data_IF_670210134739
#
_entry.id   IF_670210134739
#
_cell.length_a   1.000
_cell.length_b   1.000
_cell.length_c   1.000
_cell.angle_alpha   90.00
_cell.angle_beta   90.00
_cell.angle_gamma   90.00
#
_symmetry.space_group_name_H-M   'P 1'
#
loop_
_entity.id
_entity.type
_entity.pdbx_description
1 polymer ?
#
# COMPACT_ATOMS: atom_id res chain seq x y z
N UNK A 1 17.60 43.38 25.32
CA UNK A 1 16.92 44.03 24.84
C UNK A 1 17.33 43.79 22.91
N UNK A 2 16.53 42.47 22.33
CA UNK A 2 16.11 42.06 20.87
C UNK A 2 16.64 42.63 19.71
N UNK A 3 16.53 41.56 18.95
CA UNK A 3 16.96 42.10 17.28
C UNK A 3 17.61 40.58 16.36
N UNK A 4 17.44 39.88 16.13
CA UNK A 4 16.36 39.39 15.27
C UNK A 4 16.90 39.81 13.67
N UNK A 5 16.98 38.39 13.05
CA UNK A 5 17.03 38.81 11.50
C UNK A 5 18.40 37.57 10.62
N UNK A 6 17.40 36.20 10.79
CA UNK A 6 17.52 35.33 9.79
C UNK A 6 18.91 34.93 9.09
N UNK A 7 19.12 33.17 8.25
CA UNK A 7 18.18 32.59 7.79
C UNK A 7 17.88 31.47 8.01
N UNK A 8 16.88 30.23 8.23
CA UNK A 8 16.49 29.98 6.20
C UNK A 8 15.48 29.44 6.68
N UNK A 9 14.23 30.16 5.66
CA UNK A 9 13.34 28.54 5.09
C UNK A 9 13.15 27.59 5.24
N UNK A 10 12.71 26.87 6.58
CA UNK A 10 12.49 25.68 6.84
C UNK A 10 11.11 25.28 5.95
N UNK A 11 11.65 24.89 4.90
CA UNK A 11 10.47 24.30 4.05
C UNK A 11 10.50 23.23 4.92
N UNK A 12 8.98 23.25 5.40
CA UNK A 12 8.19 22.04 5.86
C UNK A 12 8.00 21.45 4.37
N UNK A 13 8.58 20.48 3.90
CA UNK A 13 7.93 19.46 3.60
C UNK A 13 7.37 18.74 4.71
N UNK A 14 6.57 18.52 4.90
CA UNK A 14 5.12 17.82 5.42
C UNK A 14 5.51 16.10 4.90
N UNK A 15 6.23 15.65 5.70
CA UNK A 15 6.89 14.40 5.66
C UNK A 15 5.37 13.79 5.60
N UNK A 16 4.61 12.91 4.56
CA UNK A 16 3.96 12.20 4.59
C UNK A 16 4.35 10.93 5.88
N UNK A 17 3.59 10.71 6.35
CA UNK A 17 3.75 9.34 7.32
C UNK A 17 4.28 8.30 6.63
N UNK A 18 5.88 8.21 6.90
CA UNK A 18 6.00 7.19 6.23
C UNK A 18 5.30 6.04 6.83
N UNK A 19 5.10 5.48 5.65
CA UNK A 19 4.63 3.79 5.67
C UNK A 19 5.22 3.23 6.68
N UNK A 20 4.69 2.37 7.52
CA UNK A 20 5.80 1.26 8.36
C UNK A 20 5.78 0.39 7.22
N UNK A 21 7.01 0.04 7.17
CA UNK A 21 7.81 -1.45 6.24
C UNK A 21 6.73 -2.27 6.81
N UNK A 22 6.54 -3.48 5.55
CA UNK A 22 6.06 -4.69 6.66
C UNK A 22 6.74 -5.73 7.20
N UNK A 23 8.00 -5.29 7.39
CA UNK A 23 8.95 -6.14 7.84
C UNK A 23 8.58 -5.84 9.81
N UNK A 24 8.10 -4.38 9.80
CA UNK A 24 7.88 -4.30 11.37
C UNK A 24 6.74 -3.85 12.21
N UNK A 25 6.11 -4.54 10.92
CA UNK A 25 4.42 -4.98 11.22
C UNK A 25 4.21 -5.95 12.37
N UNK A 26 3.06 -6.16 13.05
CA UNK A 26 2.65 -7.02 14.11
C UNK A 26 2.39 -8.27 12.98
N UNK A 27 3.31 -9.47 13.97
CA UNK A 27 3.11 -10.60 12.85
C UNK A 27 1.50 -11.48 12.31
N UNK A 28 0.77 -10.76 13.54
CA UNK A 28 -0.58 -11.25 12.85
C UNK A 28 -0.78 -10.42 11.69
N UNK A 29 -0.83 -9.01 11.58
CA UNK A 29 -1.29 -8.24 10.78
C UNK A 29 -0.38 -8.30 9.64
N UNK A 30 0.96 -8.97 9.34
CA UNK A 30 1.39 -9.62 8.31
C UNK A 30 1.15 -10.83 7.77
N UNK A 31 1.09 -12.00 8.83
CA UNK A 31 0.86 -13.10 8.47
C UNK A 31 -0.42 -13.54 7.39
N UNK A 32 -1.85 -11.77 7.63
CA UNK A 32 -3.26 -11.85 7.78
C UNK A 32 -2.62 -11.37 6.27
N UNK A 33 -1.81 -10.16 5.93
CA UNK A 33 -1.44 -10.08 4.28
C UNK A 33 -0.98 -10.73 3.65
N UNK A 34 0.16 -11.42 3.93
CA UNK A 34 0.47 -12.81 3.19
C UNK A 34 -0.49 -13.51 2.35
N UNK A 35 -1.21 -14.39 3.69
CA UNK A 35 -2.38 -14.87 3.18
C UNK A 35 -3.47 -13.90 2.53
N UNK A 36 -3.87 -13.08 1.96
CA UNK A 36 -4.39 -12.37 1.67
C UNK A 36 -3.41 -12.53 -0.15
N UNK A 37 -2.20 -11.82 -0.17
CA UNK A 37 -1.66 -11.58 -1.67
C UNK A 37 -1.64 -12.51 -2.45
N UNK A 38 -1.26 -14.33 -1.21
CA UNK A 38 -1.21 -15.36 -2.09
C UNK A 38 -2.41 -15.93 -2.24
N UNK A 39 -3.30 -15.66 -1.84
CA UNK A 39 -5.01 -16.11 -1.82
C UNK A 39 -5.24 -15.17 -3.71
N UNK A 40 -5.16 -13.84 -3.56
CA UNK A 40 -5.58 -12.94 -4.32
C UNK A 40 -4.64 -12.53 -5.91
N UNK A 41 -3.42 -13.04 -5.89
CA UNK A 41 -2.26 -12.63 -6.83
C UNK A 41 -2.36 -13.41 -8.18
N UNK A 42 -3.30 -14.95 -8.25
CA UNK A 42 -2.91 -15.33 -9.65
C UNK A 42 -4.69 -14.66 -10.01
N UNK A 43 -5.29 -14.66 -8.93
CA UNK A 43 -6.83 -14.11 -9.59
C UNK A 43 -6.45 -12.57 -10.50
N UNK A 44 -6.06 -11.49 -9.61
CA UNK A 44 -5.98 -10.61 -10.03
C UNK A 44 -5.22 -10.70 -11.15
N UNK A 45 -3.64 -11.65 -11.43
CA UNK A 45 -2.80 -11.58 -13.06
C UNK A 45 -4.06 -11.67 -13.72
N UNK A 46 -4.57 -13.20 -13.58
CA UNK A 46 -5.66 -13.62 -14.25
C UNK A 46 -6.45 -12.10 -15.25
N UNK A 47 -7.01 -11.45 -14.26
CA UNK A 47 -7.40 -10.65 -14.72
C UNK A 47 -7.30 -9.14 -15.14
N UNK A 48 -5.91 -8.82 -14.89
CA UNK A 48 -4.91 -7.68 -15.49
C UNK A 48 -4.92 -8.24 -17.19
N UNK A 49 -4.08 -9.70 -16.91
CA UNK A 49 -4.02 -10.33 -18.37
C UNK A 49 -4.97 -10.11 -19.52
N UNK A 50 -5.95 -10.25 -19.06
CA UNK A 50 -7.42 -10.27 -19.82
C UNK A 50 -7.51 -8.83 -19.97
N UNK A 51 -7.05 -8.09 -19.11
CA UNK A 51 -7.68 -6.36 -19.55
C UNK A 51 -6.58 -5.58 -20.77
N UNK A 52 -5.43 -5.93 -20.33
CA UNK A 52 -3.93 -5.37 -21.18
C UNK A 52 -3.53 -6.38 -22.38
N UNK A 53 -3.85 -7.50 -21.94
CA UNK A 53 -3.01 -8.14 -22.97
C UNK A 53 -1.46 -8.68 -23.35
N UNK A 54 -0.84 -8.54 -21.93
CA UNK A 54 0.58 -8.39 -21.94
C UNK A 54 0.73 -9.25 -20.75
N UNK A 55 1.62 -10.46 -19.66
CA UNK A 55 1.77 -10.44 -18.88
C UNK A 55 3.02 -9.60 -18.50
N UNK A 56 3.63 -8.65 -19.32
CA UNK A 56 4.11 -7.55 -18.16
C UNK A 56 3.57 -6.34 -17.83
N UNK A 57 2.69 -6.12 -18.61
CA UNK A 57 2.07 -5.02 -18.27
C UNK A 57 0.90 -5.19 -16.88
N UNK A 58 0.56 -6.77 -16.96
CA UNK A 58 -0.38 -7.48 -15.96
C UNK A 58 0.44 -7.71 -14.50
N UNK A 59 1.76 -7.95 -14.66
CA UNK A 59 2.38 -8.13 -13.48
C UNK A 59 2.49 -6.77 -12.97
N UNK A 60 2.97 -6.02 -13.34
CA UNK A 60 3.08 -4.18 -13.45
C UNK A 60 1.24 -3.60 -12.45
N UNK A 61 0.21 -3.77 -12.94
CA UNK A 61 -0.52 -3.63 -12.51
C UNK A 61 -0.78 -4.21 -11.14
N UNK A 62 -0.76 -5.48 -11.25
CA UNK A 62 -1.21 -6.17 -9.73
C UNK A 62 -0.04 -5.90 -9.01
N UNK A 63 1.22 -5.60 -9.21
CA UNK A 63 2.15 -5.09 -8.19
C UNK A 63 1.90 -3.74 -7.55
N UNK A 64 1.62 -2.61 -8.21
CA UNK A 64 1.19 -1.52 -8.39
C UNK A 64 -0.63 -1.37 -7.21
N UNK A 65 -1.38 -2.46 -7.61
CA UNK A 65 -2.37 -2.74 -6.86
C UNK A 65 -2.06 -3.10 -5.01
N UNK A 66 -1.45 -4.13 -5.14
CA UNK A 66 -0.78 -4.44 -3.68
C UNK A 66 -0.64 -3.77 -3.16
N UNK A 67 0.87 -2.66 -3.61
CA UNK A 67 1.47 -1.70 -2.99
C UNK A 67 0.22 -0.63 -2.07
N UNK A 68 -0.96 -0.70 -2.78
CA UNK A 68 -1.77 0.54 -2.83
C UNK A 68 -2.89 -0.32 -2.04
N UNK A 69 -2.55 -1.86 -1.48
CA UNK A 69 -3.58 -2.49 -0.41
C UNK A 69 -2.72 -2.66 0.17
N UNK A 70 -1.41 -2.70 0.79
CA UNK A 70 -0.34 -2.63 1.71
C UNK A 70 -0.62 -1.23 2.30
N UNK A 71 -0.69 -0.02 1.68
CA UNK A 71 -0.78 1.25 2.43
C UNK A 71 -1.96 0.91 3.39
N UNK A 72 -2.41 0.65 3.05
CA UNK A 72 -4.35 0.85 3.54
C UNK A 72 -4.58 -0.13 4.31
N UNK A 73 -3.96 -1.41 4.40
CA UNK A 73 -3.73 -2.71 4.80
C UNK A 73 -4.24 -2.66 6.62
N UNK A 74 -3.34 -1.43 7.47
CA UNK A 74 -3.91 -1.76 9.14
C UNK A 74 -5.32 -1.14 9.30
N UNK A 75 -5.88 -0.25 8.55
CA UNK A 75 -7.17 0.03 8.41
C UNK A 75 -8.35 -0.83 7.79
N UNK A 76 -7.95 -1.37 6.78
CA UNK A 76 -8.69 -2.85 5.68
C UNK A 76 -8.97 -3.54 7.39
N UNK A 77 -7.86 -3.92 7.82
CA UNK A 77 -8.21 -5.14 9.13
C UNK A 77 -9.56 -4.78 10.33
N UNK A 78 -9.51 -3.46 10.13
CA UNK A 78 -9.98 -2.87 11.45
C UNK A 78 -11.70 -2.56 10.80
N UNK A 79 -11.85 -3.00 9.25
CA UNK A 79 -13.16 -3.26 8.97
C UNK A 79 -13.55 -4.20 8.22
N UNK A 80 -14.78 -4.29 9.23
CA UNK A 80 -15.42 -6.02 9.34
C UNK A 80 -15.40 -6.54 8.06
N UNK A 81 -15.08 -6.38 6.82
CA UNK A 81 -15.18 -6.69 5.70
C UNK A 81 -13.90 -6.83 4.77
N UNK A 82 -13.24 -7.67 4.81
CA UNK A 82 -11.85 -7.77 3.91
C UNK A 82 -12.01 -8.22 2.74
N UNK A 83 -13.20 -9.32 2.55
CA UNK A 83 -13.72 -9.76 1.24
C UNK A 83 -14.80 -8.71 0.58
N UNK A 84 -15.03 -7.36 1.01
CA UNK A 84 -15.87 -6.27 -0.05
C UNK A 84 -14.70 -5.43 -0.57
N UNK A 85 -13.20 -5.69 -0.27
CA UNK A 85 -12.09 -4.85 -1.10
C UNK A 85 -11.26 -5.57 -2.10
N UNK A 86 -11.82 -7.15 -2.27
CA UNK A 86 -11.42 -8.37 -3.10
C UNK A 86 -11.69 -7.67 -4.63
N UNK A 87 -12.67 -6.62 -4.70
CA UNK A 87 -13.38 -6.66 -6.28
C UNK A 87 -14.06 -4.95 -6.49
N UNK A 88 -13.13 -3.80 -5.62
CA UNK A 88 -13.81 -2.72 -5.85
C UNK A 88 -12.76 -1.55 -6.73
#
# INVERSE_FOLDING_TARGET
MNGDGGPEETGGAVGAPRAVPIDQWDPTVQMAYWGFHHQRRQDYMRYAYLQLGSDADAEEAVDLTFDQVMDRWPRMLRMENLEGYAWT
#
